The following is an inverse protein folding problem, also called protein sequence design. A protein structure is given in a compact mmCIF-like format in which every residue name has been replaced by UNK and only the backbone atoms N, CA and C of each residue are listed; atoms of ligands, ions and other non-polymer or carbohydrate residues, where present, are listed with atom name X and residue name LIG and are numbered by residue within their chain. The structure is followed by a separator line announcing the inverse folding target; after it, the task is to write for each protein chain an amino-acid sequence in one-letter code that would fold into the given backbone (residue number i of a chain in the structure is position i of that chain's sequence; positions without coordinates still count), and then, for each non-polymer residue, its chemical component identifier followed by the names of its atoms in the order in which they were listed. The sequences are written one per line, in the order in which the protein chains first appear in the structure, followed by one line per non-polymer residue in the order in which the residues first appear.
data_IF_707772148031
#
_entry.id   IF_707772148031
#
_cell.length_a   1.000
_cell.length_b   1.000
_cell.length_c   1.000
_cell.angle_alpha   90.00
_cell.angle_beta   90.00
_cell.angle_gamma   90.00
#
_symmetry.space_group_name_H-M   'P 1'
#
loop_
_entity.id
_entity.type
_entity.pdbx_description
1 polymer ?
#
# COMPACT_ATOMS: atom_id res chain seq x y z
N UNK A 1 8.01 -28.54 -24.87
CA UNK A 1 8.86 -28.57 -23.31
C UNK A 1 8.08 -27.89 -22.13
N UNK A 2 7.63 -29.38 -21.09
CA UNK A 2 6.94 -29.18 -20.32
C UNK A 2 7.57 -28.67 -18.92
N UNK A 3 6.97 -27.33 -18.89
CA UNK A 3 7.26 -26.63 -17.65
C UNK A 3 6.00 -27.17 -16.55
N UNK A 4 6.95 -28.09 -15.72
CA UNK A 4 6.00 -28.76 -14.53
C UNK A 4 6.88 -27.79 -13.35
N UNK A 5 6.99 -27.27 -12.65
CA UNK A 5 7.20 -26.14 -11.40
C UNK A 5 5.87 -26.42 -10.81
N UNK A 6 5.41 -27.13 -10.00
CA UNK A 6 4.58 -27.32 -8.87
C UNK A 6 5.24 -27.37 -7.67
N UNK A 7 5.33 -25.75 -7.71
CA UNK A 7 5.51 -24.92 -5.93
C UNK A 7 4.51 -25.03 -5.56
N UNK A 8 4.09 -26.04 -5.02
CA UNK A 8 3.01 -25.53 -4.02
C UNK A 8 3.07 -23.98 -3.31
N UNK A 9 3.12 -22.72 -3.71
CA UNK A 9 3.79 -21.93 -2.86
C UNK A 9 3.02 -21.85 -1.59
N UNK A 10 2.99 -21.52 -0.88
CA UNK A 10 2.69 -21.18 0.43
C UNK A 10 2.18 -20.02 0.72
N UNK A 11 0.70 -20.24 0.40
CA UNK A 11 -0.05 -19.06 0.52
C UNK A 11 -0.04 -17.79 2.06
N UNK A 12 0.64 -17.00 1.44
CA UNK A 12 0.99 -15.69 2.40
C UNK A 12 0.92 -14.25 2.22
N UNK A 13 -0.37 -13.40 2.13
CA UNK A 13 -0.63 -12.35 2.29
C UNK A 13 0.56 -11.32 2.41
N UNK A 14 0.37 -10.37 1.31
CA UNK A 14 1.56 -9.35 1.48
C UNK A 14 0.62 -7.56 1.65
N UNK A 15 1.28 -6.91 2.75
CA UNK A 15 0.50 -5.89 2.75
C UNK A 15 1.63 -4.75 2.57
N UNK A 16 1.22 -4.26 1.58
CA UNK A 16 2.45 -3.00 0.53
C UNK A 16 1.86 -1.73 1.38
N UNK A 17 1.08 -1.60 2.64
CA UNK A 17 0.66 0.14 3.07
C UNK A 17 0.29 0.05 4.24
N UNK A 18 1.17 0.28 5.27
CA UNK A 18 0.74 0.24 6.81
C UNK A 18 2.05 0.93 7.71
N UNK A 19 1.66 1.84 8.65
CA UNK A 19 2.28 2.80 9.68
C UNK A 19 2.73 2.42 11.01
N UNK A 20 3.38 1.33 10.57
CA UNK A 20 3.94 0.18 11.44
C UNK A 20 4.95 0.89 11.99
N UNK A 21 5.91 2.08 11.03
CA UNK A 21 7.19 2.33 11.76
C UNK A 21 6.85 2.88 13.15
N UNK A 22 7.63 2.96 14.10
CA UNK A 22 7.58 3.44 15.44
C UNK A 22 7.41 5.03 16.12
N UNK A 23 6.95 5.92 16.23
CA UNK A 23 6.64 7.26 16.44
C UNK A 23 7.19 8.58 15.67
N UNK A 24 7.36 7.99 14.12
CA UNK A 24 7.20 9.04 13.09
C UNK A 24 6.56 9.68 12.70
N UNK A 25 5.06 9.29 12.87
CA UNK A 25 3.73 9.71 11.92
C UNK A 25 2.60 9.41 12.82
N UNK A 26 1.57 9.19 12.28
CA UNK A 26 0.18 9.20 13.13
C UNK A 26 -0.08 7.81 12.74
N UNK A 27 1.09 6.49 12.94
CA UNK A 27 0.32 5.76 13.20
C UNK A 27 1.07 4.68 14.22
N UNK A 28 1.91 3.74 14.56
CA UNK A 28 2.61 3.19 15.57
C UNK A 28 3.31 4.41 16.70
N UNK A 29 2.26 4.82 18.18
CA UNK A 29 3.54 5.06 18.85
C UNK A 29 4.53 5.25 19.24
N UNK A 30 4.80 3.75 19.29
CA UNK A 30 6.50 2.76 19.67
C UNK A 30 6.46 1.46 19.29
N UNK A 31 7.82 1.67 19.98
CA UNK A 31 8.11 -0.41 19.55
C UNK A 31 7.16 -0.90 20.20
N UNK A 32 6.69 -1.14 21.32
CA UNK A 32 5.73 -1.95 21.63
C UNK A 32 4.35 -2.30 20.98
N UNK A 33 4.19 -1.04 20.06
CA UNK A 33 2.45 -1.00 19.18
C UNK A 33 3.13 -1.67 17.97
N UNK A 34 4.26 -1.17 17.55
CA UNK A 34 4.43 -1.56 16.06
C UNK A 34 4.49 -3.15 16.46
N UNK A 35 5.63 -3.70 17.33
CA UNK A 35 5.56 -5.75 17.57
C UNK A 35 3.87 -6.12 17.72
N UNK A 36 2.98 -5.48 18.89
CA UNK A 36 1.74 -5.51 18.55
C UNK A 36 0.71 -5.71 17.06
N UNK A 37 1.09 -4.66 16.26
CA UNK A 37 0.97 -4.78 15.17
C UNK A 37 1.70 -6.02 14.33
N UNK A 38 2.78 -6.27 14.38
CA UNK A 38 3.34 -7.27 13.82
C UNK A 38 2.74 -8.97 14.24
N UNK A 39 2.76 -8.96 15.42
CA UNK A 39 1.98 -10.01 15.98
C UNK A 39 0.35 -10.05 14.86
N UNK A 40 -0.15 -9.51 14.94
CA UNK A 40 -1.76 -8.75 14.79
C UNK A 40 -1.79 -9.11 13.28
N UNK A 41 -0.64 -9.07 12.32
CA UNK A 41 -0.24 -9.19 10.85
C UNK A 41 0.20 -10.34 10.64
N UNK A 42 1.00 -11.21 11.96
CA UNK A 42 1.07 -12.52 11.01
C UNK A 42 -0.03 -13.45 11.45
N UNK A 43 -0.84 -13.36 12.60
CA UNK A 43 -1.88 -13.72 12.83
C UNK A 43 -3.17 -13.95 12.23
N UNK A 44 -3.12 -12.99 11.36
CA UNK A 44 -4.22 -12.86 10.07
C UNK A 44 -3.53 -13.23 8.58
N UNK A 45 -2.57 -14.03 8.55
CA UNK A 45 -2.02 -14.95 7.36
C UNK A 45 -0.97 -13.71 6.81
N UNK A 46 -1.00 -12.27 7.09
CA UNK A 46 0.60 -11.76 6.68
C UNK A 46 1.94 -13.02 6.81
N UNK A 47 2.24 -12.40 5.47
CA UNK A 47 3.93 -13.28 5.74
C UNK A 47 4.72 -11.70 5.21
N UNK A 48 4.55 -10.66 4.92
CA UNK A 48 5.11 -9.78 4.35
C UNK A 48 4.63 -7.96 4.23
N UNK A 49 5.07 -7.98 4.87
CA UNK A 49 4.51 -5.65 5.31
C UNK A 49 5.49 -4.88 4.71
N UNK A 50 5.14 -4.21 4.36
CA UNK A 50 5.60 -2.74 3.90
C UNK A 50 5.59 -1.88 4.57
N UNK A 51 6.60 -1.07 5.50
CA UNK A 51 5.98 -0.05 6.75
C UNK A 51 6.37 1.11 5.54
N UNK A 52 5.31 1.75 5.47
CA UNK A 52 5.35 2.88 4.74
C UNK A 52 4.60 4.20 5.52
N UNK A 53 5.66 4.73 6.56
CA UNK A 53 4.94 6.16 7.09
C UNK A 53 4.50 7.34 6.33
N UNK A 54 3.66 8.65 6.62
CA UNK A 54 3.65 9.33 5.76
C UNK A 54 5.04 10.01 5.22
N UNK A 55 5.29 10.75 4.28
CA UNK A 55 6.57 11.12 3.58
C UNK A 55 6.23 12.03 3.04
N UNK A 56 5.75 13.73 3.57
CA UNK A 56 5.54 14.74 3.22
C UNK A 56 7.04 15.70 2.57
N UNK A 57 7.11 16.31 1.43
CA UNK A 57 8.40 17.57 1.40
C UNK A 57 7.69 18.84 1.88
N UNK A 58 6.90 18.82 2.26
CA UNK A 58 6.49 20.17 3.00
C UNK A 58 6.67 19.92 4.97
N UNK A 59 7.34 19.15 5.05
CA UNK A 59 7.66 19.08 6.65
C UNK A 59 9.13 18.92 7.04
N UNK A 60 9.71 19.80 6.37
CA UNK A 60 11.24 19.96 6.85
C UNK A 60 12.32 19.50 6.24
N UNK A 61 13.01 19.11 6.82
CA UNK A 61 14.79 18.76 6.14
C UNK A 61 14.32 17.51 5.77
N UNK A 62 14.06 16.80 4.18
CA UNK A 62 13.50 15.72 3.45
C UNK A 62 14.60 14.27 4.12
N UNK A 63 16.37 15.31 3.67
CA UNK A 63 17.49 14.18 4.27
C UNK A 63 17.32 14.06 5.38
N UNK A 64 17.13 14.46 6.52
CA UNK A 64 16.90 13.90 7.94
C UNK A 64 15.81 12.95 8.17
N UNK A 65 14.65 13.64 7.70
CA UNK A 65 13.48 12.41 7.52
C UNK A 65 13.91 11.35 7.39
N UNK A 66 14.55 11.18 6.25
CA UNK A 66 15.00 10.07 5.43
C UNK A 66 15.95 8.97 5.99
N UNK A 67 16.85 9.47 6.72
CA UNK A 67 17.83 8.76 7.48
C UNK A 67 17.01 8.42 8.74
N UNK A 68 15.88 9.38 9.38
CA UNK A 68 15.01 8.81 10.24
C UNK A 68 14.11 8.15 10.07
N UNK A 69 13.43 7.81 9.23
CA UNK A 69 12.86 6.21 8.79
C UNK A 69 13.59 5.26 8.59
N UNK A 70 14.64 5.62 8.22
CA UNK A 70 15.94 4.50 7.97
C UNK A 70 16.34 3.23 9.45
N UNK A 71 17.34 4.59 10.14
CA UNK A 71 17.04 4.28 11.44
C UNK A 71 16.04 3.73 12.46
N UNK A 72 15.01 4.03 12.24
CA UNK A 72 13.70 3.82 13.02
C UNK A 72 13.04 2.08 12.24
N UNK A 73 13.12 2.29 11.14
CA UNK A 73 13.10 0.51 10.58
C UNK A 73 14.00 -0.39 10.83
N UNK A 74 15.15 0.30 11.33
CA UNK A 74 16.14 -0.67 11.49
C UNK A 74 15.64 -1.33 13.22
N UNK A 75 15.60 -0.20 13.93
CA UNK A 75 14.93 -0.56 15.17
C UNK A 75 13.66 -1.59 15.52
N UNK A 76 12.42 -1.26 14.24
CA UNK A 76 11.33 -1.78 14.41
C UNK A 76 11.66 -3.47 14.15
N UNK A 77 12.62 -3.64 12.81
CA UNK A 77 13.05 -5.53 12.59
C UNK A 77 13.97 -5.42 13.40
N UNK A 78 14.70 -5.38 14.09
CA UNK A 78 15.18 -5.76 15.84
C UNK A 78 14.13 -6.80 16.71
N UNK A 79 13.20 -5.47 16.94
CA UNK A 79 12.30 -5.69 18.06
C UNK A 79 10.71 -6.61 17.30
N UNK A 80 10.71 -7.05 16.04
CA UNK A 80 10.20 -8.30 15.29
C UNK A 80 11.01 -9.53 15.25
N UNK A 81 12.10 -9.73 14.89
CA UNK A 81 12.70 -10.47 14.99
C UNK A 81 13.36 -10.82 16.73
N UNK A 82 13.38 -10.08 17.37
CA UNK A 82 13.33 -10.54 18.51
C UNK A 82 12.21 -11.00 19.46
N UNK A 83 11.05 -10.33 19.46
CA UNK A 83 9.74 -10.94 19.66
C UNK A 83 9.59 -12.29 18.71
N UNK A 84 10.33 -13.32 17.92
CA UNK A 84 10.68 -14.73 17.13
C UNK A 84 9.08 -14.20 16.13
N UNK A 85 8.83 -13.25 16.13
CA UNK A 85 7.42 -13.06 14.76
C UNK A 85 8.16 -13.52 13.60
N UNK A 86 7.38 -14.43 12.50
CA UNK A 86 8.25 -14.76 11.37
C UNK A 86 7.57 -13.79 10.32
N UNK A 87 7.31 -12.35 10.42
CA UNK A 87 6.80 -11.00 9.55
C UNK A 87 7.93 -10.78 8.60
N UNK A 88 8.12 -10.46 7.33
CA UNK A 88 8.84 -10.16 6.89
C UNK A 88 8.64 -8.76 6.47
N UNK A 89 9.39 -7.84 7.10
CA UNK A 89 9.66 -6.43 6.56
C UNK A 89 10.13 -5.63 6.09
N UNK A 90 9.65 -4.73 5.07
CA UNK A 90 10.21 -3.97 4.29
C UNK A 90 10.19 -2.67 4.04
N UNK A 91 11.05 -1.43 3.59
CA UNK A 91 10.90 -0.01 3.52
C UNK A 91 10.38 -0.15 2.91
N UNK A 92 9.02 1.47 2.71
CA UNK A 92 8.18 2.27 1.86
C UNK A 92 8.54 3.30 2.42
N UNK A 93 7.85 4.42 1.31
CA UNK A 93 6.99 5.23 2.17
C UNK A 93 5.68 5.68 1.22
N UNK A 94 4.45 6.01 2.52
CA UNK A 94 3.10 7.09 1.67
C UNK A 94 3.90 8.23 1.45
N UNK A 95 3.79 8.73 -0.15
CA UNK A 95 4.10 10.10 -0.60
C UNK A 95 3.25 10.77 -0.97
N UNK A 96 3.07 11.95 -0.16
CA UNK A 96 2.09 13.08 -0.80
C UNK A 96 2.41 14.09 -1.75
N UNK A 97 2.03 13.85 -2.80
CA UNK A 97 2.64 13.79 -4.25
C UNK A 97 2.86 16.12 -4.28
N UNK A 98 3.70 16.19 -4.17
CA UNK A 98 3.81 17.57 -4.45
C UNK A 98 4.95 17.87 -5.16
N UNK A 99 4.94 19.10 -6.21
CA UNK A 99 5.81 19.36 -7.34
C UNK A 99 7.25 19.21 -7.04
N UNK A 100 7.79 18.61 -5.85
CA UNK A 100 9.30 18.68 -5.48
C UNK A 100 9.42 17.10 -5.89
N UNK A 101 8.34 16.29 -5.61
CA UNK A 101 8.52 14.66 -5.07
C UNK A 101 9.53 13.70 -6.38
N UNK A 102 9.14 14.61 -7.57
CA UNK A 102 9.68 13.46 -9.01
C UNK A 102 11.23 13.94 -8.66
N UNK A 103 11.78 15.01 -8.73
CA UNK A 103 13.49 15.29 -8.33
C UNK A 103 13.57 14.75 -6.65
N UNK A 104 12.92 14.42 -6.35
CA UNK A 104 13.36 13.95 -4.76
C UNK A 104 13.50 12.30 -4.83
N UNK A 105 12.92 11.71 -5.61
CA UNK A 105 12.82 10.33 -5.74
C UNK A 105 14.36 10.45 -7.14
N UNK A 106 14.25 10.95 -8.20
CA UNK A 106 15.22 10.79 -8.99
C UNK A 106 17.25 10.96 -8.13
N UNK A 107 16.75 11.46 -6.92
CA UNK A 107 17.88 12.06 -6.25
C UNK A 107 17.70 10.37 -4.53
N UNK A 108 16.62 9.57 -5.07
CA UNK A 108 16.86 8.50 -3.97
C UNK A 108 17.04 9.08 -2.47
N UNK A 109 16.00 10.00 -2.53
CA UNK A 109 15.82 10.95 -1.07
C UNK A 109 14.72 10.61 -0.42
N UNK A 110 13.76 9.47 -0.91
CA UNK A 110 12.72 8.82 -0.58
C UNK A 110 12.07 7.73 -0.77
N UNK A 111 11.82 6.61 0.47
CA UNK A 111 11.96 5.43 0.41
C UNK A 111 10.91 5.01 -0.91
N UNK A 112 11.11 3.83 -1.91
CA UNK A 112 10.15 3.45 -2.71
C UNK A 112 9.58 1.99 -1.88
N UNK A 113 8.86 1.52 -2.32
CA UNK A 113 8.13 0.08 -1.28
C UNK A 113 9.34 -1.04 -1.92
N UNK A 114 9.48 -1.28 -0.87
CA UNK A 114 11.02 -2.43 -0.39
C UNK A 114 11.74 -2.32 -2.01
N UNK A 115 12.07 -1.33 -1.89
CA UNK A 115 13.46 -0.68 -2.95
C UNK A 115 13.38 -0.98 -4.35
N UNK A 116 11.86 -1.38 -4.29
CA UNK A 116 11.86 -1.17 -6.15
C UNK A 116 11.30 0.33 -7.18
N UNK A 117 10.62 -0.15 -8.30
CA UNK A 117 10.41 1.09 -8.77
C UNK A 117 9.16 1.69 -8.54
N UNK A 118 8.52 0.62 -7.48
CA UNK A 118 7.14 1.28 -7.37
C UNK A 118 7.00 2.49 -6.23
N UNK A 119 6.19 3.70 -6.22
CA UNK A 119 6.04 5.23 -5.23
C UNK A 119 4.50 4.74 -4.93
N UNK A 120 4.47 4.41 -3.64
CA UNK A 120 3.01 4.68 -2.81
C UNK A 120 2.88 6.23 -3.13
N UNK A 121 1.63 6.79 -3.34
CA UNK A 121 1.26 8.07 -3.69
C UNK A 121 0.07 8.44 -3.45
N UNK A 122 0.25 9.15 -2.26
CA UNK A 122 -1.19 10.22 -1.91
C UNK A 122 -1.07 11.37 -2.63
N UNK A 123 -1.98 12.20 -2.52
CA UNK A 123 -2.89 13.74 -2.68
C UNK A 123 -3.76 13.82 -1.39
N UNK A 124 -4.12 15.47 -1.73
CA UNK A 124 -5.13 15.70 -0.43
C UNK A 124 -6.38 14.82 -0.97
N UNK A 125 -7.81 14.82 -0.55
CA UNK A 125 -8.64 14.27 -0.33
C UNK A 125 -9.34 14.61 -1.36
N UNK A 126 -9.11 16.53 -1.34
CA UNK A 126 -9.94 17.08 -2.74
C UNK A 126 -8.97 17.67 -3.54
N UNK A 127 -7.87 16.99 -4.10
CA UNK A 127 -6.86 17.32 -5.23
C UNK A 127 -7.93 16.97 -6.74
N UNK A 128 -7.33 18.40 -6.97
CA UNK A 128 -8.27 18.19 -8.46
C UNK A 128 -7.58 16.72 -9.17
N UNK A 129 -8.40 15.89 -10.70
CA UNK A 129 -8.04 15.08 -11.20
C UNK A 129 -7.07 15.71 -12.17
N UNK A 130 -6.65 16.54 -12.21
CA UNK A 130 -5.99 17.66 -13.51
C UNK A 130 -4.04 17.65 -12.68
N UNK A 131 -4.54 17.82 -11.71
CA UNK A 131 -3.24 17.52 -10.39
C UNK A 131 -2.74 16.61 -10.07
N UNK A 132 -3.27 15.47 -10.14
CA UNK A 132 -3.43 14.26 -9.83
C UNK A 132 -2.36 13.48 -11.17
N UNK A 133 -2.93 13.79 -12.09
CA UNK A 133 -2.62 13.17 -13.85
C UNK A 133 -1.57 13.31 -13.78
N UNK A 134 -1.32 14.99 -13.56
CA UNK A 134 -0.07 15.22 -13.88
C UNK A 134 1.14 15.18 -13.01
N UNK A 135 1.15 14.92 -12.20
CA UNK A 135 2.16 14.45 -11.01
C UNK A 135 2.58 12.88 -11.24
N UNK A 136 1.07 11.95 -11.35
CA UNK A 136 1.55 10.50 -11.61
C UNK A 136 2.12 10.59 -13.48
N UNK A 137 1.67 11.48 -13.94
CA UNK A 137 3.03 11.22 -15.15
C UNK A 137 4.16 11.59 -15.38
N UNK A 138 4.01 12.72 -14.25
CA UNK A 138 5.92 13.14 -13.96
C UNK A 138 6.62 12.06 -13.18
N UNK A 139 6.24 11.22 -12.22
CA UNK A 139 5.98 10.60 -11.63
C UNK A 139 6.86 8.98 -12.56
N UNK A 140 6.12 8.76 -13.44
CA UNK A 140 6.38 7.61 -14.88
C UNK A 140 7.32 7.81 -15.49
N UNK A 141 7.50 9.40 -15.76
CA UNK A 141 8.56 9.62 -16.76
C UNK A 141 10.00 9.51 -16.47
N UNK A 142 9.71 9.41 -15.20
CA UNK A 142 11.03 9.43 -14.51
C UNK A 142 11.45 7.85 -14.10
N UNK A 143 10.43 7.29 -14.60
CA UNK A 143 10.90 5.51 -14.16
C UNK A 143 10.29 4.78 -13.42
N UNK A 144 9.55 5.82 -12.21
CA UNK A 144 8.97 4.46 -11.74
C UNK A 144 7.35 4.66 -11.99
N UNK A 145 6.99 3.73 -11.32
CA UNK A 145 5.67 2.84 -11.27
C UNK A 145 4.49 3.73 -10.26
N UNK A 146 3.82 4.64 -10.13
CA UNK A 146 2.83 5.02 -8.97
C UNK A 146 1.57 4.02 -8.87
N UNK A 147 2.16 3.72 -7.37
CA UNK A 147 0.59 3.13 -6.55
C UNK A 147 0.09 3.83 -6.36
N UNK A 148 -1.43 4.17 -6.49
CA UNK A 148 -2.61 4.94 -6.12
C UNK A 148 -2.71 4.95 -4.81
N UNK A 149 -2.41 5.21 -3.69
CA UNK A 149 -2.89 4.99 -2.04
C UNK A 149 -4.55 5.79 -2.40
N UNK A 150 -5.21 4.43 -1.75
CA UNK A 150 -6.86 4.86 -1.51
C UNK A 150 -7.26 5.64 -2.22
N UNK A 151 -7.58 5.41 -3.91
CA UNK A 151 -8.33 6.63 -4.67
C UNK A 151 -9.96 6.75 -4.07
N UNK A 152 -10.46 5.61 -3.80
CA UNK A 152 -11.77 5.56 -3.35
C UNK A 152 -12.03 6.40 -2.34
N UNK A 153 -11.26 7.15 -1.74
CA UNK A 153 -11.05 8.22 -0.56
C UNK A 153 -11.10 9.40 -1.22
N UNK A 154 -10.85 9.74 -2.22
CA UNK A 154 -10.38 11.46 -3.69
C UNK A 154 -12.05 11.47 -3.76
N UNK A 155 -12.15 12.84 -3.37
CA UNK A 155 -13.73 13.37 -3.69
C UNK A 155 -14.11 13.10 -5.51
N UNK A 156 -12.95 13.49 -6.01
CA UNK A 156 -13.01 13.66 -7.54
C UNK A 156 -13.26 12.32 -8.69
N UNK A 157 -12.43 10.79 -7.91
CA UNK A 157 -13.02 10.09 -7.60
C UNK A 157 -14.47 8.82 -7.43
N UNK A 158 -14.75 9.82 -6.07
CA UNK A 158 -16.38 9.33 -5.42
C UNK A 158 -17.44 9.72 -6.16
N UNK A 159 -17.20 11.19 -6.93
CA UNK A 159 -18.04 12.00 -8.10
C UNK A 159 -18.18 10.64 -9.53
N UNK A 160 -16.82 10.86 -9.52
CA UNK A 160 -16.61 9.62 -10.94
C UNK A 160 -15.44 8.90 -11.41
N UNK A 161 -15.92 7.88 -10.89
CA UNK A 161 -15.10 6.30 -10.96
C UNK A 161 -14.25 6.34 -12.16
N UNK A 162 -14.74 6.66 -13.41
CA UNK A 162 -14.40 6.33 -14.68
C UNK A 162 -12.89 6.96 -14.71
N UNK A 163 -12.58 7.73 -13.96
CA UNK A 163 -10.94 8.58 -13.96
C UNK A 163 -10.00 7.20 -13.53
N UNK A 164 -10.45 6.48 -13.01
CA UNK A 164 -9.58 5.29 -12.81
C UNK A 164 -9.00 4.12 -14.35
N UNK A 165 -10.42 4.13 -14.86
CA UNK A 165 -9.91 3.64 -15.99
C UNK A 165 -9.30 3.81 -16.95
N UNK A 166 -8.57 5.42 -16.83
CA UNK A 166 -8.14 6.21 -17.00
C UNK A 166 -6.58 5.73 -16.82
N UNK A 167 -6.28 5.85 -15.66
CA UNK A 167 -4.92 5.68 -14.40
C UNK A 167 -4.66 4.24 -15.06
N UNK A 168 -5.61 3.72 -14.66
CA UNK A 168 -5.42 1.57 -14.90
C UNK A 168 -4.60 1.55 -16.64
N UNK A 169 -5.71 1.78 -17.48
CA UNK A 169 -5.18 2.23 -19.07
C UNK A 169 -3.22 2.59 -19.15
N UNK A 170 -3.04 3.76 -18.67
CA UNK A 170 -1.74 4.00 -18.29
C UNK A 170 -0.66 3.05 -17.40
N UNK A 171 -1.13 2.11 -17.13
CA UNK A 171 -0.60 1.15 -16.09
C UNK A 171 0.22 1.65 -14.83
N UNK A 172 -0.85 2.50 -14.55
CA UNK A 172 -0.71 3.11 -12.46
C UNK A 172 -1.19 1.75 -11.96
N UNK A 173 -1.05 1.94 -10.70
CA UNK A 173 -1.47 0.45 -10.04
C UNK A 173 -2.49 1.08 -8.98
N UNK A 174 -3.63 0.50 -8.54
CA UNK A 174 -4.67 1.16 -7.98
C UNK A 174 -4.43 0.43 -6.59
N UNK A 175 -4.33 0.86 -5.37
CA UNK A 175 -4.31 0.65 -3.94
C UNK A 175 -5.46 0.97 -3.03
N UNK A 176 -6.21 -0.26 -3.01
CA UNK A 176 -7.40 0.16 -2.16
C UNK A 176 -7.85 -0.17 -0.79
N UNK A 177 -7.91 0.73 -0.18
CA UNK A 177 -8.05 0.26 1.87
C UNK A 177 -9.43 -0.67 2.02
N UNK A 178 -8.71 -2.33 2.48
CA UNK A 178 -9.41 -3.24 3.37
C UNK A 178 -10.90 -2.06 4.26
N UNK A 179 -10.37 -1.18 5.11
CA UNK A 179 -11.19 -0.42 5.71
C UNK A 179 -12.58 0.27 4.90
N UNK A 180 -12.34 0.41 3.76
CA UNK A 180 -12.99 1.35 2.67
C UNK A 180 -13.94 0.42 2.35
N UNK A 181 -13.71 -0.74 1.82
CA UNK A 181 -14.79 -1.88 1.69
C UNK A 181 -15.58 -2.26 2.63
N UNK A 182 -14.65 -2.36 4.25
CA UNK A 182 -15.72 -3.07 5.24
C UNK A 182 -16.74 -1.88 5.63
N UNK A 183 -16.43 -0.42 4.90
CA UNK A 183 -17.17 0.56 5.30
C UNK A 183 -17.02 1.56 6.97
N UNK A 184 -15.61 1.26 7.10
CA UNK A 184 -14.70 1.86 8.22
C UNK A 184 -14.82 3.53 8.11
N UNK A 185 -15.14 4.09 6.56
CA UNK A 185 -14.61 5.24 6.35
C UNK A 185 -16.03 5.72 5.58
N UNK A 186 -17.16 5.00 5.96
CA UNK A 186 -18.40 5.67 5.98
C UNK A 186 -19.24 5.10 4.77
N UNK A 187 -20.55 5.48 4.14
CA UNK A 187 -20.94 4.74 3.05
C UNK A 187 -20.71 5.20 1.53
N UNK A 188 -20.02 6.18 1.63
CA UNK A 188 -20.14 6.74 -0.01
C UNK A 188 -18.41 6.63 -0.06
N UNK A 189 -17.50 6.38 0.49
CA UNK A 189 -15.86 5.90 0.47
C UNK A 189 -16.45 4.28 0.28
N UNK A 190 -17.50 3.44 1.14
CA UNK A 190 -17.65 2.15 0.71
C UNK A 190 -18.18 1.34 -0.65
N UNK A 191 -19.34 2.96 -1.18
CA UNK A 191 -19.78 2.80 -2.46
C UNK A 191 -18.95 2.96 -3.76
N UNK A 192 -17.69 3.82 -3.46
CA UNK A 192 -16.85 4.05 -4.37
C UNK A 192 -16.01 2.76 -4.75
N UNK A 193 -15.69 2.28 -3.26
CA UNK A 193 -14.41 1.22 -3.03
C UNK A 193 -15.24 -0.65 -3.74
N UNK A 194 -16.40 -0.35 -3.56
CA UNK A 194 -17.40 -1.41 -4.62
C UNK A 194 -17.40 -1.35 -5.94
N UNK A 195 -17.76 -0.22 -5.83
CA UNK A 195 -17.65 0.30 -7.66
C UNK A 195 -16.24 -0.01 -8.63
N UNK A 196 -15.33 -0.08 -8.03
CA UNK A 196 -14.07 0.28 -8.30
C UNK A 196 -13.95 -0.65 -8.25
N UNK A 197 -13.98 -2.61 -7.26
CA UNK A 197 -13.70 -3.57 -7.51
C UNK A 197 -14.59 -4.19 -8.50
N UNK A 198 -16.07 -4.05 -8.73
CA UNK A 198 -16.54 -4.57 -9.56
C UNK A 198 -16.39 -4.32 -10.54
N UNK A 199 -15.83 -3.27 -11.28
CA UNK A 199 -15.22 -2.74 -12.65
C UNK A 199 -13.81 -3.44 -12.87
N UNK A 200 -13.44 -4.37 -11.79
CA UNK A 200 -12.20 -5.33 -11.70
C UNK A 200 -10.87 -4.16 -12.03
N UNK A 201 -11.50 -2.85 -11.47
CA UNK A 201 -9.99 -2.13 -11.64
C UNK A 201 -9.32 -1.91 -10.09
N UNK A 202 -8.91 -2.74 -9.34
CA UNK A 202 -8.08 -2.77 -7.95
C UNK A 202 -7.26 -3.78 -8.48
N UNK A 203 -5.83 -3.38 -8.63
CA UNK A 203 -4.63 -3.98 -8.26
C UNK A 203 -3.84 -5.15 -7.22
N UNK A 204 -4.48 -3.94 -5.55
CA UNK A 204 -3.88 -4.46 -4.25
C UNK A 204 -4.87 -3.90 -3.62
N UNK A 205 -4.94 -4.85 -2.54
CA UNK A 205 -5.84 -4.53 -1.32
C UNK A 205 -5.09 -4.65 -0.40
N UNK A 206 -4.76 -3.37 0.80
CA UNK A 206 -3.65 -3.24 1.77
C UNK A 206 -4.49 -2.69 3.46
N UNK A 207 -4.15 -2.48 4.12
CA UNK A 207 -4.31 -2.25 5.30
C UNK A 207 -4.96 -1.24 5.42
N UNK A 208 -3.40 -0.39 5.63
CA UNK A 208 -3.77 1.16 5.80
C UNK A 208 -3.49 1.17 7.47
N UNK A 209 -2.77 0.08 7.97
CA UNK A 209 -3.04 0.01 9.33
C UNK A 209 -2.14 1.50 10.23
N UNK A 210 -2.59 1.64 10.85
CA UNK A 210 -2.73 2.84 12.25
C UNK A 210 -2.35 2.58 14.06
N UNK A 211 -2.73 1.42 14.00
CA UNK A 211 -2.49 0.26 15.38
C UNK A 211 -2.99 -0.98 15.51
N UNK A 212 -2.94 -1.04 16.79
CA UNK A 212 -4.01 -2.64 16.97
C UNK A 212 -5.00 -2.57 17.27
N UNK A 213 -6.00 -1.58 17.71
CA UNK A 213 -7.08 -0.91 18.23
C UNK A 213 -8.05 -0.82 17.25
N UNK A 214 -7.39 0.50 16.24
CA UNK A 214 -8.50 0.78 15.30
C UNK A 214 -7.07 1.06 14.14
N UNK A 215 -8.15 0.98 12.85
CA UNK A 215 -7.18 0.88 11.35
C UNK A 215 -6.02 -0.34 11.52
N UNK A 216 -6.65 -1.53 12.12
CA UNK A 216 -5.78 -2.57 12.50
C UNK A 216 -5.07 -3.11 11.39
N UNK A 217 -3.82 -3.79 11.04
CA UNK A 217 -3.48 -4.80 10.16
C UNK A 217 -4.02 -6.39 9.92
N UNK A 218 -4.88 -6.52 10.60
CA UNK A 218 -5.77 -7.35 10.89
C UNK A 218 -6.22 -7.88 9.02
N UNK A 219 -6.22 -8.66 8.09
CA UNK A 219 -6.10 -8.62 6.86
C UNK A 219 -7.24 -10.15 6.63
N UNK A 220 -7.57 -10.70 7.92
CA UNK A 220 -8.26 -12.22 7.45
C UNK A 220 -9.86 -11.71 6.63
N UNK A 221 -10.64 -10.57 7.49
CA UNK A 221 -11.80 -10.33 6.94
C UNK A 221 -11.95 -10.02 6.01
N UNK A 222 -11.12 -9.01 5.08
CA UNK A 222 -11.17 -8.65 4.12
C UNK A 222 -11.07 -10.17 3.35
N UNK A 223 -9.86 -10.80 3.13
CA UNK A 223 -10.20 -11.87 2.52
C UNK A 223 -11.10 -12.76 2.43
N UNK A 224 -12.08 -12.87 3.10
CA UNK A 224 -13.15 -13.73 3.64
C UNK A 224 -14.11 -12.80 2.97
N UNK A 225 -14.15 -11.70 3.31
CA UNK A 225 -15.26 -10.34 2.29
C UNK A 225 -15.07 -10.31 0.80
N UNK A 226 -13.89 -10.50 -0.01
CA UNK A 226 -13.49 -10.58 -1.05
C UNK A 226 -14.01 -12.11 -2.14
N UNK A 227 -13.50 -13.30 -0.71
CA UNK A 227 -13.47 -14.51 -1.39
C UNK A 227 -15.08 -14.75 -1.31
N UNK A 228 -16.44 -14.42 -0.54
CA UNK A 228 -17.77 -14.46 -0.56
C UNK A 228 -18.35 -13.85 -1.56
N UNK A 229 -17.77 -12.43 -1.97
CA UNK A 229 -18.70 -11.84 -2.88
C UNK A 229 -18.24 -11.53 -4.41
N UNK A 230 -16.64 -11.47 -4.31
CA UNK A 230 -16.30 -12.06 -5.81
C UNK A 230 -15.62 -13.29 -6.09
N UNK A 231 -14.66 -13.84 -5.95
CA UNK A 231 -13.60 -14.94 -5.80
C UNK A 231 -12.97 -15.11 -4.61
N UNK A 232 -12.26 -16.63 -4.66
CA UNK A 232 -11.14 -16.78 -3.90
C UNK A 232 -9.92 -16.51 -4.33
N UNK A 233 -9.89 -16.41 -5.94
CA UNK A 233 -8.87 -16.16 -7.02
C UNK A 233 -8.42 -14.82 -6.98
N UNK A 234 -9.75 -13.97 -6.78
CA UNK A 234 -9.78 -12.60 -6.89
C UNK A 234 -9.11 -12.03 -5.24
N UNK A 235 -9.79 -12.82 -4.38
CA UNK A 235 -8.64 -12.35 -3.20
C UNK A 235 -7.26 -12.52 -2.94
N UNK A 236 -6.74 -14.13 -3.61
CA UNK A 236 -5.34 -14.10 -3.50
C UNK A 236 -4.70 -13.09 -4.55
N UNK A 237 -5.39 -12.59 -5.45
CA UNK A 237 -4.65 -11.85 -6.44
C UNK A 237 -4.25 -10.64 -5.60
N UNK A 238 -5.19 -10.41 -5.30
CA UNK A 238 -5.05 -8.22 -4.55
C UNK A 238 -4.34 -8.26 -3.22
N UNK A 239 -4.91 -9.55 -2.44
CA UNK A 239 -3.53 -9.80 -1.10
C UNK A 239 -2.57 -10.49 -1.59
N UNK A 240 -1.92 -11.33 -2.22
CA UNK A 240 -0.61 -12.37 -2.16
C UNK A 240 -0.29 -12.18 -3.46
N UNK A 241 -1.23 -12.29 -4.67
CA UNK A 241 0.26 -12.54 -5.55
C UNK A 241 0.58 -10.95 -6.40
N UNK A 242 -0.85 -9.85 -6.48
CA UNK A 242 -0.04 -8.60 -6.93
C UNK A 242 0.87 -7.84 -6.07
N UNK A 243 0.36 -7.99 -4.07
CA UNK A 243 1.40 -7.17 -3.42
C UNK A 243 2.34 -7.99 -3.53
N UNK A 244 2.63 -9.51 -3.69
CA UNK A 244 4.25 -10.21 -3.24
C UNK A 244 4.76 -9.96 -4.72
N UNK A 245 4.20 -9.53 -5.90
CA UNK A 245 5.31 -9.03 -7.40
C UNK A 245 5.36 -7.61 -7.03
N UNK A 246 4.70 -6.51 -6.74
CA UNK A 246 5.00 -5.37 -6.46
C UNK A 246 6.49 -5.07 -5.38
N UNK A 247 6.71 -5.90 -4.20
CA UNK A 247 8.01 -6.14 -3.53
C UNK A 247 9.37 -7.17 -3.80
N UNK A 248 9.23 -7.62 -5.15
CA UNK A 248 10.27 -8.52 -5.73
C UNK A 248 10.30 -7.32 -7.32
N UNK A 249 9.65 -6.54 -7.41
CA UNK A 249 9.69 -5.59 -8.87
C UNK A 249 9.59 -5.79 -9.60
N UNK A 250 8.64 -7.01 -9.89
CA UNK A 250 7.86 -7.51 -10.67
C UNK A 250 6.56 -7.13 -10.94
N UNK A 251 6.28 -6.97 -12.70
CA UNK A 251 5.05 -6.29 -13.19
C UNK A 251 3.46 -7.35 -12.42
N UNK A 252 2.61 -6.22 -12.11
CA UNK A 252 1.38 -6.73 -11.43
C UNK A 252 0.61 -7.27 -12.48
N UNK A 253 -0.04 -8.31 -12.64
CA UNK A 253 -0.91 -8.72 -13.66
C UNK A 253 -3.11 -7.97 -12.78
N UNK A 254 -3.46 -8.02 -14.21
CA UNK A 254 -4.31 -7.52 -14.29
C UNK A 254 -5.56 -8.41 -13.40
N UNK A 255 -6.67 -8.17 -13.07
CA UNK A 255 -8.07 -9.51 -12.87
C UNK A 255 -8.38 -9.61 -14.32
N UNK A 256 -8.60 -10.94 -14.27
CA UNK A 256 -9.25 -11.85 -15.55
C UNK A 256 -11.11 -11.48 -15.75
#
# INVERSE_FOLDING_TARGET
MTYTVNERREFGMTDIHCHILPGFDDGSPSVGESVRMAEMAYASGIRRTVATPHFSALNGDIRRASEEIGRLFASLTEAVDGAGISLKLYLGAEVLCTPEIPRLLSKGLIPTVAGTDYVLTEFFFDAPTEYMDNMLDEIRSIGFIPIIAHPERYGAVQEDTTVLAGWFGKGYIIQMNKGSMLGAFGRHVRAAALRIAEAGLVHVIASDAHGSERRTPHMAEIYGFISENFSEEYAELLLDRNPGRIVRNLPVVPAD
#
